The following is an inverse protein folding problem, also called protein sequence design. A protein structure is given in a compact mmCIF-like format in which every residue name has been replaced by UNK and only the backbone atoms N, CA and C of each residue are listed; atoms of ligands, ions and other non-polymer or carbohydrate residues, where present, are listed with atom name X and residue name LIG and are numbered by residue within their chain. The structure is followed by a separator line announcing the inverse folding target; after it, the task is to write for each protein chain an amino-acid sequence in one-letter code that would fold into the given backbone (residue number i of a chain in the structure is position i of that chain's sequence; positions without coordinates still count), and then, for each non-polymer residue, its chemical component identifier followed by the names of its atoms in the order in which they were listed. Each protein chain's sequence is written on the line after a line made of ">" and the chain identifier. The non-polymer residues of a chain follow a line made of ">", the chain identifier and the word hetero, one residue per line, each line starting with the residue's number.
data_IF_282246515326
#
_entry.id   IF_282246515326
#
_cell.length_a   1.000
_cell.length_b   1.000
_cell.length_c   1.000
_cell.angle_alpha   90.00
_cell.angle_beta   90.00
_cell.angle_gamma   90.00
#
_symmetry.space_group_name_H-M   'P 1'
#
loop_
_entity.id
_entity.type
_entity.pdbx_description
1 polymer ?
#
# COMPACT_ATOMS: atom_id res chain seq x y z
N UNK A 1 -0.35 -21.69 -0.76
CA UNK A 1 -0.70 -21.18 0.35
C UNK A 1 0.82 -21.14 1.14
N UNK A 2 0.47 -22.61 1.90
CA UNK A 2 1.92 -22.92 2.94
C UNK A 2 3.28 -22.74 2.73
N UNK A 3 3.42 -22.54 1.52
CA UNK A 3 5.26 -21.67 1.12
C UNK A 3 5.03 -20.33 1.29
N UNK A 4 4.12 -19.68 0.56
CA UNK A 4 3.66 -18.49 1.19
C UNK A 4 3.40 -17.65 2.74
N UNK A 5 3.36 -18.34 3.71
CA UNK A 5 3.13 -18.27 4.70
C UNK A 5 4.17 -18.77 5.43
N UNK A 6 4.80 -19.21 5.38
CA UNK A 6 6.06 -20.13 5.54
C UNK A 6 7.05 -18.94 5.43
N UNK A 7 7.68 -19.00 3.99
CA UNK A 7 8.78 -17.79 3.83
C UNK A 7 8.25 -15.68 4.05
N UNK A 8 7.05 -15.57 3.86
CA UNK A 8 6.37 -14.21 4.05
C UNK A 8 5.43 -13.87 5.64
N UNK A 9 5.25 -14.62 6.15
CA UNK A 9 4.42 -14.68 7.14
C UNK A 9 4.77 -13.80 8.33
N UNK A 10 6.11 -13.92 9.11
CA UNK A 10 6.96 -13.60 10.05
C UNK A 10 7.24 -12.11 9.46
N UNK A 11 7.25 -11.80 7.89
CA UNK A 11 7.49 -10.15 7.97
C UNK A 11 6.59 -9.28 7.42
N UNK A 12 5.41 -10.11 6.83
CA UNK A 12 3.55 -10.21 7.10
C UNK A 12 3.52 -9.16 8.56
N UNK A 13 3.52 -10.26 9.44
CA UNK A 13 3.36 -9.78 10.40
C UNK A 13 4.19 -8.83 11.74
N UNK A 14 5.33 -8.62 11.43
CA UNK A 14 6.47 -7.53 11.66
C UNK A 14 6.16 -6.00 10.80
N UNK A 15 5.21 -6.09 10.19
CA UNK A 15 4.90 -5.17 9.32
C UNK A 15 3.53 -4.70 10.16
N UNK A 16 2.31 -5.82 10.33
CA UNK A 16 1.32 -5.58 11.03
C UNK A 16 1.61 -5.07 12.47
N UNK A 17 2.63 -5.54 12.98
CA UNK A 17 2.55 -5.16 14.42
C UNK A 17 3.25 -3.73 14.78
N UNK A 18 4.37 -2.72 13.62
CA UNK A 18 4.75 -1.88 13.95
C UNK A 18 3.21 -0.76 13.57
N UNK A 19 2.37 -1.54 12.62
CA UNK A 19 1.10 -0.14 12.23
C UNK A 19 0.11 -0.38 13.65
N UNK A 20 -0.14 -1.85 13.75
CA UNK A 20 -1.69 -1.65 15.00
C UNK A 20 -0.94 -1.87 16.39
N UNK A 21 0.30 -1.82 16.55
CA UNK A 21 1.06 -1.87 18.09
C UNK A 21 0.39 -2.98 19.04
N UNK A 22 -0.02 -3.97 18.62
CA UNK A 22 -0.90 -4.77 18.83
C UNK A 22 -0.39 -5.90 18.34
N UNK A 23 -0.32 -6.87 19.43
CA UNK A 23 0.28 -8.75 18.94
C UNK A 23 -1.00 -9.74 18.83
N UNK A 24 -2.67 -9.58 19.06
CA UNK A 24 -3.13 -10.29 18.89
C UNK A 24 -4.08 -10.01 17.42
N UNK A 25 -3.90 -8.24 17.30
CA UNK A 25 -4.71 -7.37 16.21
C UNK A 25 -3.93 -7.45 15.11
N UNK A 26 -2.05 -7.28 14.92
CA UNK A 26 -1.42 -8.15 14.09
C UNK A 26 -1.56 -9.13 13.32
N UNK A 27 -1.65 -10.49 14.56
CA UNK A 27 -2.01 -11.62 13.99
C UNK A 27 -4.18 -11.93 12.95
N UNK A 28 -4.48 -11.20 13.94
CA UNK A 28 -5.96 -11.55 13.18
C UNK A 28 -5.49 -10.65 11.66
N UNK A 29 -4.86 -9.25 11.37
CA UNK A 29 -4.50 -8.64 10.47
C UNK A 29 -3.98 -9.73 9.35
N UNK A 30 -2.63 -10.25 10.16
CA UNK A 30 -2.41 -11.36 8.55
C UNK A 30 -2.71 -12.42 8.08
N UNK A 31 -3.99 -12.80 9.26
CA UNK A 31 -4.65 -13.89 8.93
C UNK A 31 -6.13 -13.19 7.76
N UNK A 32 -6.65 -12.03 8.41
CA UNK A 32 -7.30 -11.44 6.88
C UNK A 32 -6.78 -11.38 5.96
N UNK A 33 -5.30 -10.72 5.69
CA UNK A 33 -4.92 -10.96 4.80
C UNK A 33 -4.21 -12.07 3.48
N UNK A 34 -3.89 -12.65 4.67
CA UNK A 34 -3.97 -14.19 3.91
C UNK A 34 -5.20 -14.82 3.01
N UNK A 35 -6.31 -14.91 4.05
CA UNK A 35 -7.37 -14.93 3.17
C UNK A 35 -7.72 -13.81 1.77
N UNK A 36 -7.33 -13.00 1.85
CA UNK A 36 -7.79 -11.92 0.87
C UNK A 36 -6.81 -12.35 -0.38
N UNK A 37 -5.63 -12.46 0.22
CA UNK A 37 -4.10 -13.01 -0.80
C UNK A 37 -4.79 -14.24 -1.67
N UNK A 38 -5.71 -15.39 -1.07
CA UNK A 38 -6.27 -16.48 -1.73
C UNK A 38 -7.19 -16.30 -2.58
N UNK A 39 -8.21 -15.67 -1.96
CA UNK A 39 -9.15 -15.39 -2.60
C UNK A 39 -9.60 -14.79 -3.76
N UNK A 40 -8.18 -13.75 -4.07
CA UNK A 40 -7.89 -12.46 -4.93
C UNK A 40 -6.49 -13.13 -5.63
N UNK A 41 -5.86 -13.82 -5.52
CA UNK A 41 -5.07 -14.85 -6.43
C UNK A 41 -4.97 -14.46 -7.81
N UNK A 42 -6.39 -14.50 -8.18
CA UNK A 42 -6.13 -14.50 -9.67
C UNK A 42 -6.38 -13.17 -9.90
N UNK A 43 -6.57 -12.02 -9.16
CA UNK A 43 -6.34 -10.46 -9.98
C UNK A 43 -5.05 -9.81 -9.94
N UNK A 44 -3.93 -11.16 -8.78
CA UNK A 44 -2.57 -10.43 -9.31
C UNK A 44 -2.03 -10.32 -10.39
N UNK A 45 -1.51 -9.26 -11.04
CA UNK A 45 -0.84 -9.19 -12.50
C UNK A 45 0.74 -8.60 -12.55
N UNK A 46 1.31 -9.52 -12.97
CA UNK A 46 2.94 -9.54 -13.20
C UNK A 46 3.52 -8.50 -13.32
N UNK A 47 2.89 -7.86 -14.29
CA UNK A 47 3.36 -7.21 -14.96
C UNK A 47 3.13 -5.48 -14.41
N UNK A 48 2.41 -5.54 -13.43
CA UNK A 48 2.11 -4.36 -12.16
C UNK A 48 3.22 -4.18 -10.96
N UNK A 49 3.98 -5.46 -10.94
CA UNK A 49 4.88 -5.23 -9.69
C UNK A 49 5.18 -7.02 -9.48
N UNK A 50 6.02 -7.53 -8.25
CA UNK A 50 5.90 -8.37 -7.91
C UNK A 50 5.16 -8.81 -7.22
N UNK A 51 5.05 -9.89 -6.53
CA UNK A 51 4.25 -10.93 -5.58
C UNK A 51 4.19 -10.65 -4.32
N UNK A 52 5.62 -10.01 -3.81
CA UNK A 52 5.63 -9.60 -2.30
C UNK A 52 5.23 -8.62 -2.25
N UNK A 53 5.44 -7.37 -3.09
CA UNK A 53 4.54 -6.05 -3.15
C UNK A 53 3.34 -6.03 -3.05
N UNK A 54 2.94 -7.36 -3.89
CA UNK A 54 1.16 -7.16 -3.74
C UNK A 54 0.35 -7.73 -2.20
N UNK A 55 1.55 -8.96 -2.26
CA UNK A 55 0.72 -9.13 -0.14
C UNK A 55 1.10 -8.24 0.45
N UNK A 56 2.51 -7.78 0.46
CA UNK A 56 3.11 -6.29 1.91
C UNK A 56 1.68 -5.20 1.34
N UNK A 57 1.41 -5.37 0.14
CA UNK A 57 0.52 -3.98 0.48
C UNK A 57 -0.98 -3.83 0.85
N UNK A 58 -1.64 -5.87 0.78
CA UNK A 58 -2.71 -6.47 1.20
C UNK A 58 -2.42 -5.76 2.64
N UNK A 59 -1.98 -6.09 3.38
CA UNK A 59 -1.42 -6.45 4.48
C UNK A 59 -1.41 -5.36 5.13
N UNK A 60 -0.66 -4.32 4.83
CA UNK A 60 -0.45 -2.95 5.17
C UNK A 60 -1.44 -2.16 5.00
N UNK A 61 -2.91 -1.96 3.74
CA UNK A 61 -3.74 -1.24 3.72
C UNK A 61 -4.45 -2.00 4.68
N UNK A 62 -4.91 -3.62 5.17
CA UNK A 62 -5.79 -4.00 6.31
C UNK A 62 -4.85 -3.53 7.60
N UNK A 63 -3.78 -3.34 7.93
CA UNK A 63 -2.97 -2.96 9.28
C UNK A 63 -3.57 -1.15 9.43
N UNK A 64 -3.41 -0.73 8.54
CA UNK A 64 -3.51 1.18 8.47
C UNK A 64 -5.48 1.06 8.56
N UNK A 65 -6.32 0.63 7.79
CA UNK A 65 -7.89 0.47 7.94
C UNK A 65 -8.12 0.25 9.03
N UNK A 66 -7.39 -0.74 10.14
CA UNK A 66 -7.52 -1.49 11.26
C UNK A 66 -7.33 -0.28 12.40
N UNK A 67 -6.11 0.37 11.73
CA UNK A 67 -5.85 1.40 13.06
C UNK A 67 -6.92 2.58 13.04
N UNK A 68 -7.26 3.23 11.75
CA UNK A 68 -7.95 4.37 11.59
C UNK A 68 -9.41 4.34 12.01
N UNK A 69 -9.95 3.28 11.44
CA UNK A 69 -11.57 2.92 11.38
C UNK A 69 -11.54 1.86 12.59
N UNK A 70 -11.10 0.72 12.94
CA UNK A 70 -11.49 -0.08 13.59
C UNK A 70 -11.82 -1.43 12.55
N UNK A 71 -12.28 -0.99 11.39
CA UNK A 71 -12.73 -1.87 10.45
C UNK A 71 -12.01 -2.74 9.84
N UNK A 72 -12.30 -4.14 9.12
CA UNK A 72 -12.07 -4.72 8.16
C UNK A 72 -12.09 -4.75 6.74
N UNK A 73 -12.87 -3.97 6.23
CA UNK A 73 -13.42 -3.50 5.03
C UNK A 73 -12.76 -2.44 4.04
N UNK A 74 -11.05 -3.34 3.78
CA UNK A 74 -11.05 -2.33 2.74
C UNK A 74 -11.24 -2.58 1.80
N UNK A 75 -12.11 -1.71 1.02
CA UNK A 75 -12.47 -1.88 -0.40
C UNK A 75 -10.91 -1.71 -1.87
N UNK A 76 -10.27 -3.04 -1.80
CA UNK A 76 -9.08 -3.38 -2.43
C UNK A 76 -9.17 -3.21 -3.62
N UNK A 77 -10.68 -3.27 -4.41
CA UNK A 77 -10.72 -3.40 -5.58
C UNK A 77 -10.71 -2.09 -6.54
N UNK A 78 -9.98 -0.52 -6.15
CA UNK A 78 -9.97 -0.18 -6.76
C UNK A 78 -8.33 -0.30 -7.16
N UNK A 79 -8.52 0.48 -8.44
CA UNK A 79 -7.63 -0.37 -8.92
C UNK A 79 -6.00 0.78 -8.50
N UNK A 80 -6.02 1.73 -8.17
CA UNK A 80 -5.49 2.77 -7.28
C UNK A 80 -4.40 2.06 -6.72
N UNK A 81 -5.39 1.33 -5.87
CA UNK A 81 -4.68 0.70 -5.06
C UNK A 81 -3.61 -0.44 -5.18
N UNK A 82 -4.05 -1.45 -5.74
CA UNK A 82 -3.06 -2.56 -6.80
C UNK A 82 -1.89 -1.87 -7.16
N UNK A 83 -2.16 -0.46 -8.26
CA UNK A 83 -0.99 0.07 -8.18
C UNK A 83 0.19 0.24 -7.53
N UNK A 84 -0.46 0.79 -6.39
CA UNK A 84 0.70 1.28 -5.21
C UNK A 84 1.38 0.53 -4.66
N UNK A 85 1.37 -0.40 -4.61
CA UNK A 85 1.82 -1.94 -4.10
C UNK A 85 3.11 -1.89 -4.68
N UNK A 86 3.47 -1.99 -5.66
CA UNK A 86 4.63 -2.04 -6.62
C UNK A 86 5.61 -1.14 -6.23
N UNK A 87 5.47 -0.03 -5.63
CA UNK A 87 6.42 0.88 -4.68
C UNK A 87 6.74 0.52 -3.37
N UNK A 88 6.33 -0.62 -3.13
CA UNK A 88 6.69 -0.97 -1.90
C UNK A 88 7.98 -1.89 -1.27
N UNK A 89 7.80 -3.13 -2.58
CA UNK A 89 9.16 -4.01 -2.22
C UNK A 89 10.51 -3.30 -2.30
N UNK A 90 10.33 -2.49 -2.74
CA UNK A 90 11.60 -2.15 -2.90
C UNK A 90 12.08 -0.99 -1.95
N UNK A 91 11.28 -1.06 -1.11
CA UNK A 91 11.89 -0.57 0.19
C UNK A 91 11.99 -1.20 1.56
N UNK A 92 12.07 -2.79 1.29
CA UNK A 92 12.40 -3.59 2.40
C UNK A 92 13.34 -4.38 2.51
N UNK A 93 14.52 -3.97 1.18
CA UNK A 93 15.95 -4.23 1.82
C UNK A 93 16.44 -3.17 2.46
N UNK A 94 17.62 -3.65 3.33
CA UNK A 94 18.35 -2.78 4.64
C UNK A 94 18.75 -1.54 4.10
N UNK A 95 18.77 -1.22 2.33
CA UNK A 95 19.21 0.23 1.95
C UNK A 95 17.90 1.35 1.83
N UNK A 96 17.09 0.99 2.92
CA UNK A 96 16.37 1.73 3.34
C UNK A 96 16.43 3.30 4.03
N UNK A 97 17.87 3.33 4.02
CA UNK A 97 18.51 4.95 3.87
C UNK A 97 19.00 5.69 2.41
N UNK A 98 19.45 5.01 1.68
CA UNK A 98 19.59 5.10 0.53
C UNK A 98 18.60 5.45 -0.75
N UNK A 99 17.27 4.63 -0.15
CA UNK A 99 16.49 4.61 -0.99
C UNK A 99 15.25 5.80 -0.12
N UNK A 100 15.00 5.98 0.90
CA UNK A 100 14.41 6.92 1.42
C UNK A 100 14.70 8.36 1.51
N UNK A 101 15.92 9.30 1.31
CA UNK A 101 15.99 10.20 0.66
C UNK A 101 15.79 10.50 -1.07
N UNK A 102 16.08 9.18 -2.16
CA UNK A 102 15.50 9.12 -3.42
C UNK A 102 14.35 9.27 -3.58
N UNK A 103 13.33 8.52 -2.23
CA UNK A 103 11.78 9.33 -2.64
C UNK A 103 11.41 10.07 -2.61
N UNK A 104 11.90 10.81 -1.44
CA UNK A 104 11.45 11.86 -1.04
C UNK A 104 11.95 12.96 -2.05
N UNK A 105 12.75 13.16 -2.64
CA UNK A 105 13.20 13.53 -3.67
C UNK A 105 12.35 13.33 -4.88
N UNK A 106 12.02 12.37 -5.39
CA UNK A 106 10.85 12.00 -6.29
C UNK A 106 8.99 12.37 -5.70
N UNK A 107 9.01 12.61 -4.58
CA UNK A 107 7.58 13.17 -3.96
C UNK A 107 7.78 14.23 -4.45
N UNK A 108 8.87 15.55 -3.90
CA UNK A 108 8.81 16.73 -4.21
C UNK A 108 8.57 17.29 -5.06
N UNK A 109 8.77 16.77 -6.45
CA UNK A 109 8.71 16.84 -7.98
C UNK A 109 7.33 16.47 -8.32
N UNK A 110 6.28 15.45 -7.67
CA UNK A 110 5.22 16.22 -7.77
C UNK A 110 4.36 17.37 -7.51
N UNK A 111 3.52 17.52 -8.14
CA UNK A 111 2.67 18.48 -7.56
C UNK A 111 1.79 18.78 -6.79
N UNK A 112 1.83 19.67 -6.06
CA UNK A 112 1.24 19.72 -4.26
C UNK A 112 -0.48 18.98 -4.61
N UNK A 113 -1.35 19.13 -5.37
CA UNK A 113 -2.42 17.73 -5.02
C UNK A 113 -2.17 16.32 -4.83
N UNK A 114 -1.18 15.98 -6.39
CA UNK A 114 -1.29 14.96 -6.67
C UNK A 114 -0.06 14.11 -5.67
N UNK A 115 0.84 15.05 -5.04
CA UNK A 115 1.06 14.56 -3.96
C UNK A 115 0.71 14.21 -2.53
N UNK A 116 -0.11 15.12 -2.20
CA UNK A 116 -1.08 15.03 -1.13
C UNK A 116 -1.63 13.70 -1.41
N UNK A 117 -2.13 13.37 -2.21
CA UNK A 117 -3.24 12.24 -2.99
C UNK A 117 -2.25 10.77 -2.57
N UNK A 118 -0.70 10.71 -2.38
CA UNK A 118 0.16 9.95 -2.71
C UNK A 118 0.05 9.46 -0.69
N UNK A 119 0.34 10.89 -0.15
CA UNK A 119 0.94 10.51 1.38
C UNK A 119 -0.50 10.37 2.08
N UNK A 120 -1.90 10.82 1.74
CA UNK A 120 -2.95 10.39 1.93
C UNK A 120 -3.24 8.96 2.33
N UNK A 121 -3.09 7.94 0.84
CA UNK A 121 -3.20 6.57 0.45
C UNK A 121 -2.35 5.94 1.16
N UNK A 122 -0.85 6.30 1.41
CA UNK A 122 0.28 5.30 1.96
C UNK A 122 0.36 5.68 2.91
N UNK A 123 0.63 7.02 3.38
CA UNK A 123 0.91 7.11 5.54
C UNK A 123 -0.20 7.14 6.09
N UNK A 124 -1.43 7.41 5.36
CA UNK A 124 -2.52 8.10 6.08
C UNK A 124 -3.66 6.87 5.94
N UNK A 125 -3.41 5.90 4.89
CA UNK A 125 -4.17 4.79 4.20
C UNK A 125 -5.67 5.35 4.28
N UNK A 126 -5.78 6.32 3.42
CA UNK A 126 -6.61 6.73 3.02
C UNK A 126 -7.57 6.05 1.93
N UNK A 127 -8.95 6.13 1.49
CA UNK A 127 -9.89 5.39 0.37
C UNK A 127 -9.64 6.82 -0.84
N UNK A 128 -9.94 6.57 -1.82
CA UNK A 128 -9.59 7.22 -2.82
C UNK A 128 -11.10 8.54 -2.89
N UNK A 129 -12.35 7.90 -2.42
CA UNK A 129 -13.34 8.21 -1.69
C UNK A 129 -13.18 9.46 -0.45
N UNK A 130 -12.24 8.83 -0.11
CA UNK A 130 -11.79 9.91 1.61
C UNK A 130 -10.96 10.74 0.96
N UNK A 131 -10.03 10.65 0.34
CA UNK A 131 -8.91 11.69 0.01
C UNK A 131 -9.69 12.67 -1.08
N UNK A 132 -10.66 12.10 -2.01
CA UNK A 132 -11.77 12.86 -2.81
C UNK A 132 -11.98 14.14 -1.37
N UNK A 133 -12.76 13.61 -0.83
CA UNK A 133 -13.74 14.49 0.13
C UNK A 133 -12.22 15.04 0.95
N UNK A 134 -11.22 14.72 1.52
CA UNK A 134 -10.44 15.72 2.42
C UNK A 134 -9.67 17.08 0.99
N UNK A 135 -9.09 16.62 -0.01
CA UNK A 135 -8.59 17.57 -1.20
C UNK A 135 -9.94 18.51 -1.72
N UNK A 136 -11.17 17.68 -1.71
CA UNK A 136 -12.32 18.88 -2.16
C UNK A 136 -12.36 18.80 -3.90
N UNK A 137 -11.92 17.57 -4.12
CA UNK A 137 -11.94 17.11 -5.81
C UNK A 137 -12.57 15.59 -6.08
N UNK A 138 -12.56 15.92 -7.57
CA UNK A 138 -13.79 14.54 -7.94
C UNK A 138 -13.48 13.26 -7.86
N UNK A 139 -13.60 12.28 -8.03
CA UNK A 139 -13.21 10.85 -7.21
C UNK A 139 -12.00 9.92 -8.48
N UNK A 140 -12.65 10.78 -9.68
CA UNK A 140 -12.11 10.51 -10.87
C UNK A 140 -11.28 11.00 -10.80
N UNK A 141 -10.86 12.33 -10.67
CA UNK A 141 -9.44 12.98 -10.39
C UNK A 141 -8.71 12.92 -10.04
N UNK A 142 -8.85 12.16 -8.50
CA UNK A 142 -7.93 11.72 -7.40
C UNK A 142 -7.59 10.06 -8.53
N UNK A 143 -8.02 9.53 -8.22
CA UNK A 143 -7.80 8.19 -9.46
C UNK A 143 -6.82 8.46 -10.52
N UNK A 144 -6.75 9.36 -11.28
CA UNK A 144 -6.34 9.91 -11.99
C UNK A 144 -4.47 10.51 -11.36
N UNK A 145 -4.88 11.25 -10.69
CA UNK A 145 -3.33 12.05 -9.92
C UNK A 145 -2.61 10.62 -9.35
N UNK A 146 -3.50 10.13 -8.36
CA UNK A 146 -2.83 8.56 -8.27
C UNK A 146 -2.20 7.66 -9.33
N UNK A 147 -2.79 7.48 -9.87
CA UNK A 147 -2.05 6.98 -10.98
C UNK A 147 -0.78 7.39 -12.18
N UNK A 148 -0.90 8.91 -12.09
CA UNK A 148 -0.25 9.50 -12.92
C UNK A 148 1.68 9.54 -12.09
N UNK A 149 1.11 9.81 -10.71
CA UNK A 149 2.20 10.03 -9.23
C UNK A 149 2.60 8.83 -9.62
N UNK A 150 2.51 7.68 -9.08
CA UNK A 150 3.08 6.08 -9.32
C UNK A 150 3.68 6.15 -10.68
N UNK A 151 2.94 6.45 -11.93
CA UNK A 151 4.19 6.05 -12.73
C UNK A 151 5.38 7.19 -12.99
N UNK A 152 5.49 8.65 -12.33
CA UNK A 152 5.91 9.43 -12.15
C UNK A 152 7.35 9.09 -11.10
N UNK A 153 6.48 8.37 -9.85
CA UNK A 153 7.87 7.84 -8.84
C UNK A 153 8.41 6.61 -9.56
N UNK A 154 8.04 5.24 -10.29
CA UNK A 154 8.53 4.37 -10.99
C UNK A 154 9.83 5.20 -11.37
N UNK A 155 9.43 5.95 -12.72
CA UNK A 155 10.46 6.99 -13.05
C UNK A 155 11.79 7.36 -12.82
N UNK A 156 10.93 8.21 -11.56
CA UNK A 156 11.97 8.54 -11.47
C UNK A 156 12.80 7.82 -10.22
N UNK A 157 12.30 6.71 -9.50
CA UNK A 157 13.18 5.31 -8.57
C UNK A 157 14.06 4.85 -9.57
N UNK A 158 14.21 4.64 -10.78
CA UNK A 158 14.43 3.55 -11.62
C UNK A 158 15.87 4.47 -11.78
#
# INVERSE_FOLDING_TARGET
>A
MQALYEHEGARLLGVARRIARDQASAEDIVHDAFVRIWTRADSYDPSRGSARGWVYSITRHLALNFVRDGRWEADLDEPGMIAAVTLAPELDDLQLWSGSAKIYRCLEQLQPAPQRCILHAYVDGCSNAEIATLLGAPLGTVKAWIKRSLKALRECMT
#
